data_IF_461891524295
#
_entry.id   IF_461891524295
#
_cell.length_a   1.000
_cell.length_b   1.000
_cell.length_c   1.000
_cell.angle_alpha   90.00
_cell.angle_beta   90.00
_cell.angle_gamma   90.00
#
_symmetry.space_group_name_H-M   'P 1'
#
loop_
_entity.id
_entity.type
_entity.pdbx_description
1 polymer ?
#
# COMPACT_ATOMS: atom_id res chain seq x y z
N UNK A 1 16.44 -29.14 -1.61
CA UNK A 1 15.74 -29.00 -3.04
C UNK A 1 15.27 -28.35 -3.59
N UNK A 2 16.05 -27.37 -4.44
CA UNK A 2 15.79 -26.27 -5.51
C UNK A 2 14.63 -27.36 -6.42
N UNK A 3 13.36 -26.09 -5.94
CA UNK A 3 12.29 -27.03 -7.25
C UNK A 3 12.12 -26.15 -8.74
N UNK A 4 13.08 -25.34 -8.91
CA UNK A 4 13.28 -24.48 -9.93
C UNK A 4 11.70 -23.82 -10.79
N UNK A 5 10.87 -23.72 -9.57
CA UNK A 5 9.51 -23.20 -10.02
C UNK A 5 9.89 -21.56 -10.06
N UNK A 6 10.87 -20.88 -10.15
CA UNK A 6 11.09 -19.16 -9.98
C UNK A 6 11.60 -19.31 -11.56
N UNK A 7 12.63 -20.52 -12.14
CA UNK A 7 13.13 -20.09 -13.20
C UNK A 7 11.49 -20.81 -14.30
N UNK A 8 10.85 -21.35 -14.09
CA UNK A 8 9.33 -22.23 -14.89
C UNK A 8 8.80 -20.71 -15.23
N UNK A 9 8.59 -20.09 -13.73
CA UNK A 9 7.80 -18.66 -13.74
C UNK A 9 8.47 -16.92 -14.58
N UNK A 10 9.98 -17.36 -14.61
CA UNK A 10 10.51 -16.21 -15.74
C UNK A 10 10.10 -15.94 -16.99
N UNK A 11 9.32 -17.08 -17.61
CA UNK A 11 8.74 -16.93 -19.11
C UNK A 11 7.46 -15.53 -18.83
N UNK A 12 6.70 -15.91 -17.56
CA UNK A 12 5.25 -15.22 -17.57
C UNK A 12 5.31 -14.40 -16.54
N UNK A 13 6.55 -13.30 -16.50
CA UNK A 13 6.68 -12.35 -15.56
C UNK A 13 5.39 -11.08 -16.37
N UNK A 14 5.45 -10.93 -17.61
CA UNK A 14 4.35 -10.03 -18.06
C UNK A 14 2.74 -10.73 -17.66
N UNK A 15 3.36 -11.36 -17.56
CA UNK A 15 1.78 -11.91 -17.00
C UNK A 15 1.38 -12.12 -15.77
N UNK A 16 2.07 -12.06 -15.06
CA UNK A 16 2.58 -11.92 -13.16
C UNK A 16 2.22 -10.80 -13.05
N UNK A 17 2.77 -9.25 -13.70
CA UNK A 17 2.79 -8.01 -13.63
C UNK A 17 0.94 -7.68 -14.15
N UNK A 18 0.46 -8.32 -14.96
CA UNK A 18 -1.02 -8.24 -15.51
C UNK A 18 -1.80 -8.48 -14.11
N UNK A 19 -1.61 -9.70 -13.82
CA UNK A 19 -2.52 -10.33 -12.92
C UNK A 19 -2.15 -9.12 -11.91
N UNK A 20 -1.27 -9.30 -10.85
CA UNK A 20 -1.26 -8.21 -9.52
C UNK A 20 -1.68 -7.11 -10.11
N UNK A 21 -1.65 -6.51 -11.39
CA UNK A 21 -2.58 -5.31 -11.33
C UNK A 21 -4.19 -4.97 -11.74
N UNK A 22 -4.94 -6.38 -12.36
CA UNK A 22 -5.99 -6.44 -12.45
C UNK A 22 -6.82 -6.23 -11.33
N UNK A 23 -7.82 -5.47 -10.98
CA UNK A 23 -8.60 -5.18 -10.04
C UNK A 23 -9.85 -6.19 -9.85
N UNK A 24 -9.68 -6.81 -11.17
CA UNK A 24 -10.91 -8.33 -10.93
C UNK A 24 -10.36 -9.62 -10.85
N UNK A 25 -9.09 -9.82 -10.72
CA UNK A 25 -8.32 -11.07 -10.58
C UNK A 25 -8.93 -11.90 -8.95
N UNK A 26 -8.61 -11.20 -7.97
CA UNK A 26 -9.61 -11.60 -6.86
C UNK A 26 -10.93 -12.21 -7.12
N UNK A 27 -11.92 -11.25 -7.90
CA UNK A 27 -12.97 -11.90 -7.80
C UNK A 27 -13.12 -12.74 -8.95
N UNK A 28 -12.47 -12.87 -10.10
CA UNK A 28 -12.63 -14.08 -10.75
C UNK A 28 -12.17 -15.08 -10.39
N UNK A 29 -11.25 -15.17 -9.44
CA UNK A 29 -10.70 -16.99 -8.34
C UNK A 29 -11.62 -16.87 -7.80
N UNK A 30 -12.13 -16.24 -7.02
CA UNK A 30 -13.54 -16.17 -5.81
C UNK A 30 -14.78 -17.06 -6.99
N UNK A 31 -14.85 -16.81 -7.84
CA UNK A 31 -16.03 -16.90 -8.92
C UNK A 31 -15.54 -18.36 -9.32
N UNK A 32 -14.48 -18.43 -9.85
CA UNK A 32 -13.97 -19.90 -10.56
C UNK A 32 -14.12 -21.13 -9.10
N UNK A 33 -13.77 -20.45 -8.04
CA UNK A 33 -13.66 -21.86 -6.78
C UNK A 33 -14.75 -22.14 -6.32
N UNK A 34 -15.77 -20.93 -6.39
CA UNK A 34 -17.36 -21.38 -5.91
C UNK A 34 -18.20 -22.01 -6.85
N UNK A 35 -17.83 -21.87 -8.15
CA UNK A 35 -18.46 -22.78 -9.18
C UNK A 35 -17.87 -24.66 -8.73
N UNK A 36 -16.69 -24.42 -8.62
CA UNK A 36 -15.65 -25.87 -8.57
C UNK A 36 -16.23 -26.26 -6.98
N UNK A 37 -16.25 -25.64 -5.85
CA UNK A 37 -17.16 -25.96 -4.51
C UNK A 37 -18.14 -26.43 -4.76
N UNK A 38 -19.16 -25.88 -5.75
CA UNK A 38 -20.50 -26.06 -5.42
C UNK A 38 -20.66 -27.44 -6.22
N UNK A 39 -20.01 -27.96 -7.39
CA UNK A 39 -19.71 -29.17 -8.18
C UNK A 39 -19.36 -30.16 -7.13
N UNK A 40 -18.94 -30.00 -6.06
CA UNK A 40 -18.16 -31.03 -5.11
C UNK A 40 -18.53 -31.27 -3.98
N UNK A 41 -19.80 -30.06 -3.49
CA UNK A 41 -20.31 -30.04 -2.34
C UNK A 41 -19.30 -30.00 -1.54
N UNK A 42 -18.01 -29.31 -1.41
CA UNK A 42 -17.51 -28.60 -0.45
C UNK A 42 -17.40 -27.07 0.13
N UNK A 43 -17.75 -26.81 1.38
CA UNK A 43 -17.61 -25.41 2.05
C UNK A 43 -15.72 -25.32 1.93
N UNK A 44 -15.35 -24.35 1.80
CA UNK A 44 -14.02 -24.26 1.68
C UNK A 44 -13.90 -22.67 2.49
N UNK A 45 -13.30 -22.68 3.78
CA UNK A 45 -13.17 -21.34 4.41
C UNK A 45 -12.11 -20.56 3.71
N UNK A 46 -10.86 -21.03 2.49
CA UNK A 46 -10.19 -20.49 2.21
C UNK A 46 -10.54 -19.98 0.80
N UNK A 47 -12.17 -19.82 -0.16
CA UNK A 47 -12.32 -19.19 -0.71
C UNK A 47 -12.31 -17.46 -0.54
N UNK A 48 -12.17 -17.44 0.32
CA UNK A 48 -12.16 -15.41 0.55
C UNK A 48 -11.27 -14.75 0.65
N UNK A 49 -9.93 -15.90 1.55
CA UNK A 49 -8.84 -15.33 1.48
C UNK A 49 -7.61 -15.68 0.14
N UNK A 50 -8.06 -16.85 -0.24
CA UNK A 50 -7.10 -17.55 -1.30
C UNK A 50 -6.65 -16.49 -2.28
N UNK A 51 -7.39 -15.57 -3.24
CA UNK A 51 -7.04 -14.74 -4.30
C UNK A 51 -6.28 -13.69 -3.82
N UNK A 52 -6.22 -13.07 -2.54
CA UNK A 52 -5.37 -12.17 -2.19
C UNK A 52 -4.29 -12.83 -1.62
N UNK A 53 -3.76 -14.00 -1.09
CA UNK A 53 -3.15 -14.90 -1.04
C UNK A 53 -1.89 -15.27 -2.21
N UNK A 54 -2.89 -15.34 -3.35
CA UNK A 54 -1.97 -15.88 -4.83
C UNK A 54 -1.63 -14.54 -5.03
N UNK A 55 -2.12 -12.95 -4.95
CA UNK A 55 -1.81 -12.18 -5.63
C UNK A 55 -0.62 -11.76 -4.44
N UNK A 56 -0.83 -12.13 -3.06
CA UNK A 56 0.24 -11.28 -2.42
C UNK A 56 1.86 -12.23 -2.56
N UNK A 57 1.29 -13.62 -3.00
CA UNK A 57 2.67 -14.62 -3.33
C UNK A 57 3.34 -14.18 -4.53
N UNK A 58 2.45 -13.98 -5.49
CA UNK A 58 2.88 -13.55 -7.02
C UNK A 58 3.70 -12.40 -6.92
N UNK A 59 3.48 -11.33 -5.79
CA UNK A 59 3.60 -9.61 -5.75
C UNK A 59 5.35 -10.12 -5.15
N UNK A 60 5.23 -10.90 -3.73
CA UNK A 60 6.45 -11.38 -3.70
C UNK A 60 7.60 -11.86 -4.48
N UNK A 61 7.51 -12.62 -5.42
CA UNK A 61 7.92 -12.96 -6.22
C UNK A 61 8.32 -12.23 -7.34
N UNK A 62 7.22 -11.10 -7.81
CA UNK A 62 7.76 -10.14 -8.68
C UNK A 62 8.53 -9.08 -7.88
N UNK A 63 8.81 -8.85 -6.75
CA UNK A 63 9.64 -8.21 -6.32
C UNK A 63 10.99 -8.86 -6.34
N UNK A 64 11.46 -10.13 -6.21
CA UNK A 64 12.57 -10.66 -6.07
C UNK A 64 13.42 -10.21 -7.51
N UNK A 65 12.07 -11.08 -8.44
CA UNK A 65 12.85 -10.85 -10.09
C UNK A 65 13.16 -9.29 -10.41
N UNK A 66 12.65 -8.45 -9.87
CA UNK A 66 12.57 -7.17 -9.87
C UNK A 66 14.51 -6.86 -9.61
N UNK A 67 14.39 -7.28 -8.06
CA UNK A 67 15.51 -7.03 -7.20
C UNK A 67 16.63 -7.61 -7.85
N UNK A 68 16.46 -8.60 -8.83
CA UNK A 68 18.46 -9.48 -9.48
C UNK A 68 18.62 -8.76 -10.27
N UNK A 69 18.36 -7.68 -10.97
CA UNK A 69 18.68 -6.68 -12.08
C UNK A 69 19.79 -5.94 -10.96
N UNK A 70 20.11 -5.93 -9.35
CA UNK A 70 20.72 -4.68 -8.98
C UNK A 70 20.41 -3.62 -9.04
N UNK A 71 20.23 -2.86 -7.84
CA UNK A 71 19.56 -1.59 -7.91
C UNK A 71 20.07 -0.47 -9.24
N UNK A 72 21.62 -1.07 -9.52
CA UNK A 72 21.99 0.13 -10.51
C UNK A 72 22.02 -0.17 -12.08
N UNK A 73 20.78 -1.23 -12.12
CA UNK A 73 20.44 -1.92 -13.52
C UNK A 73 19.02 -2.09 -13.45
N UNK A 74 18.15 -0.50 -13.67
CA UNK A 74 16.84 -0.30 -13.65
C UNK A 74 16.24 -1.03 -14.60
N UNK A 75 16.64 -1.83 -15.15
CA UNK A 75 16.22 -2.54 -16.81
C UNK A 75 14.71 -3.46 -16.19
N UNK A 76 14.35 -3.63 -15.15
CA UNK A 76 12.92 -4.41 -14.33
C UNK A 76 12.11 -3.24 -14.42
N UNK A 77 12.31 -2.08 -13.67
CA UNK A 77 11.95 -0.66 -13.51
C UNK A 77 11.31 0.21 -15.20
N UNK A 78 12.39 -0.28 -15.40
CA UNK A 78 12.08 0.06 -17.52
C UNK A 78 11.43 -0.74 -18.33
N UNK A 79 11.49 -1.46 -17.73
CA UNK A 79 10.82 -2.48 -18.44
C UNK A 79 9.20 -2.69 -18.17
N UNK A 80 9.22 -3.16 -16.86
CA UNK A 80 7.83 -3.23 -16.13
C UNK A 80 6.77 -2.25 -15.65
N UNK A 81 7.80 -0.89 -15.57
CA UNK A 81 7.25 0.05 -14.69
C UNK A 81 7.68 1.63 -15.43
N UNK A 82 7.44 1.59 -16.87
CA UNK A 82 7.87 3.18 -17.41
C UNK A 82 6.94 4.04 -17.05
N UNK A 83 6.15 3.77 -16.26
CA UNK A 83 5.59 5.00 -16.08
C UNK A 83 5.75 5.64 -14.59
N UNK A 84 6.67 4.66 -14.09
CA UNK A 84 6.97 5.05 -12.28
C UNK A 84 7.21 6.60 -12.13
N UNK A 85 8.42 6.99 -13.19
CA UNK A 85 8.52 8.25 -13.21
C UNK A 85 7.94 9.61 -13.98
N UNK A 86 7.16 8.56 -14.12
CA UNK A 86 6.22 10.16 -15.49
C UNK A 86 4.58 9.81 -14.72
N UNK A 87 5.20 10.29 -13.19
CA UNK A 87 3.23 10.76 -12.84
C UNK A 87 2.15 11.82 -13.58
N UNK A 88 0.86 11.65 -13.51
CA UNK A 88 0.10 12.76 -14.05
C UNK A 88 0.20 14.40 -13.84
N UNK A 89 -0.05 15.30 -14.48
CA UNK A 89 0.22 16.34 -14.17
C UNK A 89 -1.71 16.89 -13.51
N UNK A 90 -1.58 17.69 -13.23
CA UNK A 90 -2.87 18.28 -12.76
C UNK A 90 -3.20 19.29 -13.74
N UNK A 91 -2.47 19.23 -14.41
CA UNK A 91 -3.29 20.12 -16.16
C UNK A 91 -4.35 19.08 -16.41
N UNK A 92 -4.26 17.98 -16.54
CA UNK A 92 -5.00 16.58 -17.39
C UNK A 92 -5.88 15.94 -16.11
N UNK A 93 -6.26 16.77 -15.38
CA UNK A 93 -7.48 15.44 -14.81
C UNK A 93 -8.53 14.84 -15.31
N UNK A 94 -8.53 14.08 -16.27
CA UNK A 94 -9.63 13.12 -16.76
C UNK A 94 -10.11 11.97 -16.04
N UNK A 95 -10.97 11.76 -16.25
CA UNK A 95 -10.96 10.92 -15.32
C UNK A 95 -10.66 9.02 -15.77
N UNK A 96 -10.20 9.11 -17.09
CA UNK A 96 -9.20 7.86 -17.61
C UNK A 96 -7.90 8.00 -16.30
N UNK A 97 -7.08 9.64 -16.95
CA UNK A 97 -5.89 9.37 -15.91
C UNK A 97 -6.05 9.38 -14.53
N UNK A 98 -7.23 9.04 -13.69
CA UNK A 98 -7.65 9.10 -12.27
C UNK A 98 -7.47 7.60 -12.65
N UNK A 99 -8.32 6.91 -12.90
CA UNK A 99 -7.76 5.64 -12.75
C UNK A 99 -6.87 4.63 -13.02
N UNK A 100 -6.47 5.22 -14.02
CA UNK A 100 -4.94 4.72 -14.39
C UNK A 100 -3.95 5.33 -12.88
N UNK A 101 -4.09 6.24 -12.40
CA UNK A 101 -3.65 6.43 -11.26
C UNK A 101 -3.92 5.57 -10.14
N UNK A 102 -5.23 5.45 -9.71
CA UNK A 102 -5.06 4.41 -9.25
C UNK A 102 -4.86 3.00 -9.32
N UNK A 103 -4.84 2.73 -10.26
CA UNK A 103 -4.44 0.82 -10.95
C UNK A 103 -2.74 1.20 -10.88
N UNK A 104 -1.97 2.34 -10.52
CA UNK A 104 -0.22 2.07 -10.99
C UNK A 104 -0.33 2.20 -8.90
N UNK A 105 -1.06 3.18 -8.39
CA UNK A 105 -0.93 3.07 -7.00
C UNK A 105 -1.26 1.62 -6.16
N UNK A 106 -2.17 0.90 -6.26
CA UNK A 106 -2.44 -0.26 -5.82
C UNK A 106 -1.14 -1.16 -6.85
N UNK A 107 -0.91 -1.19 -7.89
CA UNK A 107 -0.24 -2.23 -8.02
C UNK A 107 1.22 -2.51 -7.43
N UNK A 108 1.74 -0.75 -7.38
CA UNK A 108 2.91 -0.21 -6.41
C UNK A 108 2.66 -0.95 -4.48
N UNK A 109 1.03 -0.86 -4.26
CA UNK A 109 0.93 -1.09 -2.91
C UNK A 109 1.70 -2.91 -2.92
N UNK A 110 0.89 -3.79 -3.76
CA UNK A 110 1.33 -5.49 -3.84
C UNK A 110 2.37 -5.35 -3.77
N UNK A 111 3.65 -4.68 -4.75
CA UNK A 111 4.99 -5.06 -4.95
C UNK A 111 5.32 -4.92 -3.60
N UNK A 112 5.03 -3.45 -2.87
CA UNK A 112 5.65 -3.31 -1.57
C UNK A 112 5.19 -4.64 -0.61
N UNK A 113 3.86 -4.97 -0.76
CA UNK A 113 3.89 -5.76 0.57
C UNK A 113 4.44 -7.22 0.30
N UNK A 114 4.90 -7.37 -1.13
CA UNK A 114 6.04 -8.79 -1.38
C UNK A 114 6.85 -8.56 -0.99
N UNK A 115 7.50 -7.46 -1.23
CA UNK A 115 9.19 -7.12 -0.72
C UNK A 115 9.37 -7.04 0.75
N UNK A 116 8.25 -6.46 1.17
CA UNK A 116 8.19 -6.42 3.02
C UNK A 116 8.04 -7.83 3.37
N UNK A 117 7.27 -8.66 2.90
CA UNK A 117 6.64 -9.88 3.06
C UNK A 117 7.98 -10.77 3.42
N UNK A 118 8.79 -10.74 2.27
CA UNK A 118 10.29 -11.60 2.11
C UNK A 118 10.53 -10.72 3.11
N UNK A 119 10.67 -9.46 3.58
CA UNK A 119 11.97 -8.95 4.56
C UNK A 119 11.59 -9.96 5.77
N UNK A 120 10.27 -9.44 6.14
CA UNK A 120 9.67 -10.22 7.45
C UNK A 120 9.81 -11.75 7.66
N UNK A 121 9.49 -12.63 6.13
CA UNK A 121 9.63 -14.12 6.51
C UNK A 121 11.76 -14.44 6.29
N UNK A 122 12.28 -13.84 5.94
CA UNK A 122 13.75 -14.06 5.81
C UNK A 122 14.08 -13.18 6.69
N UNK A 123 14.02 -12.24 7.29
CA UNK A 123 14.23 -11.23 8.67
C UNK A 123 15.19 -10.50 7.76
N UNK A 124 15.47 -10.39 6.73
CA UNK A 124 16.47 -10.03 5.59
C UNK A 124 18.11 -10.70 5.99
N UNK A 125 18.26 -11.63 6.70
CA UNK A 125 19.12 -12.60 6.92
C UNK A 125 19.45 -13.44 6.01
N UNK A 126 18.50 -13.36 4.75
CA UNK A 126 18.69 -14.17 3.30
C UNK A 126 19.99 -13.29 2.22
N UNK A 127 19.85 -14.50 1.60
CA UNK A 127 21.07 -13.67 -0.04
C UNK A 127 20.35 -13.26 -0.73
N UNK A 128 19.34 -12.68 -0.86
CA UNK A 128 18.26 -11.41 -1.70
C UNK A 128 18.02 -10.65 -0.68
N UNK A 129 18.61 -9.21 -0.40
CA UNK A 129 17.95 -7.75 0.33
C UNK A 129 16.62 -7.71 -0.68
N UNK A 130 15.43 -7.93 -0.61
CA UNK A 130 14.53 -7.49 -1.66
C UNK A 130 13.97 -6.22 -1.77
N UNK A 131 15.01 -5.15 -2.51
CA UNK A 131 14.48 -3.77 -2.62
C UNK A 131 13.97 -3.34 -4.28
N UNK A 132 12.68 -3.66 -4.70
CA UNK A 132 12.48 -3.42 -6.28
C UNK A 132 12.08 -2.60 -6.62
N UNK A 133 12.27 -1.23 -5.66
CA UNK A 133 11.71 -0.14 -5.98
C UNK A 133 13.27 1.05 -5.66
N UNK A 134 13.85 1.64 -6.10
CA UNK A 134 15.13 2.79 -5.87
C UNK A 134 14.30 4.02 -4.68
N UNK A 135 15.01 4.10 -4.02
CA UNK A 135 14.74 5.33 -3.40
C UNK A 135 14.25 6.67 -3.42
N UNK A 136 14.81 6.99 -4.74
CA UNK A 136 14.98 8.34 -5.59
C UNK A 136 13.47 7.86 -6.31
N UNK A 137 13.11 7.13 -6.66
CA UNK A 137 11.27 7.13 -6.85
C UNK A 137 10.81 7.69 -5.80
N UNK A 138 10.65 8.04 -4.81
CA UNK A 138 10.06 8.50 -3.60
C UNK A 138 9.31 9.62 -4.12
N UNK A 139 9.58 10.60 -4.73
CA UNK A 139 9.03 11.88 -5.34
C UNK A 139 7.82 11.91 -6.25
N UNK A 140 8.36 10.63 -7.27
CA UNK A 140 7.50 9.89 -8.44
C UNK A 140 5.62 9.82 -7.59
N UNK A 141 6.12 8.68 -6.47
CA UNK A 141 5.56 8.23 -5.59
C UNK A 141 4.36 8.54 -5.15
N UNK A 142 4.88 10.37 -4.43
CA UNK A 142 4.34 11.16 -3.63
C UNK A 142 3.39 12.04 -4.63
N UNK A 143 3.63 12.08 -5.93
CA UNK A 143 3.13 12.64 -7.02
C UNK A 143 1.51 11.90 -7.54
N UNK A 144 2.04 10.66 -7.27
CA UNK A 144 0.87 9.82 -7.99
C UNK A 144 -0.28 10.26 -6.57
N UNK A 145 0.38 10.12 -5.74
CA UNK A 145 -0.58 10.07 -4.61
C UNK A 145 -1.26 11.55 -4.56
N UNK A 146 -0.67 12.69 -4.64
CA UNK A 146 -1.18 14.17 -4.75
C UNK A 146 -1.93 14.43 -5.73
N UNK A 147 -1.90 13.53 -6.93
CA UNK A 147 -3.02 13.64 -7.99
C UNK A 147 -4.16 13.14 -7.84
N UNK A 148 -4.22 11.75 -6.93
CA UNK A 148 -5.42 11.68 -6.16
C UNK A 148 -6.19 12.21 -5.23
N UNK A 149 -4.84 12.98 -4.67
CA UNK A 149 -5.54 13.61 -3.23
C UNK A 149 -6.11 14.96 -4.13
N UNK A 150 -5.50 15.71 -4.79
CA UNK A 150 -6.36 16.96 -5.18
C UNK A 150 -7.64 16.41 -6.19
N UNK A 151 -7.71 15.19 -7.08
CA UNK A 151 -8.64 15.14 -7.46
C UNK A 151 -9.87 14.59 -7.18
N UNK A 152 -9.72 13.79 -5.66
CA UNK A 152 -10.39 13.29 -4.76
C UNK A 152 -11.69 13.96 -4.52
N UNK A 153 -12.06 15.53 -4.59
CA UNK A 153 -13.43 15.55 -4.28
C UNK A 153 -14.06 15.50 -5.10
N UNK A 154 -13.93 16.06 -6.30
CA UNK A 154 -14.71 16.16 -7.76
C UNK A 154 -14.76 14.34 -8.19
N UNK A 155 -13.69 13.37 -8.09
CA UNK A 155 -13.67 12.26 -8.82
C UNK A 155 -14.70 11.24 -7.99
N UNK A 156 -14.44 11.43 -6.39
CA UNK A 156 -14.74 10.03 -5.61
C UNK A 156 -15.95 9.37 -5.43
N UNK A 157 -17.09 10.08 -6.59
CA UNK A 157 -18.83 9.81 -6.65
C UNK A 157 -18.51 9.25 -7.91
N UNK A 158 -17.93 9.27 -8.75
CA UNK A 158 -17.84 8.57 -10.05
C UNK A 158 -18.46 7.10 -9.92
N UNK A 159 -17.48 6.14 -8.83
CA UNK A 159 -17.69 4.61 -8.84
C UNK A 159 -16.74 4.20 -7.65
N UNK A 160 -17.20 3.41 -6.99
CA UNK A 160 -16.55 2.52 -6.47
C UNK A 160 -15.11 2.84 -6.11
N UNK A 161 -14.28 2.60 -7.37
CA UNK A 161 -12.94 2.12 -7.70
C UNK A 161 -12.50 3.80 -7.34
N UNK A 162 -13.21 4.80 -7.53
CA UNK A 162 -12.69 6.18 -7.33
C UNK A 162 -13.08 6.46 -5.97
N UNK A 163 -13.85 5.98 -5.38
CA UNK A 163 -14.43 6.30 -3.88
C UNK A 163 -12.75 5.57 -3.09
N UNK A 164 -12.94 4.51 -3.60
CA UNK A 164 -11.53 3.54 -2.64
C UNK A 164 -10.30 4.20 -3.49
N UNK A 165 -10.08 5.26 -3.82
CA UNK A 165 -8.67 5.54 -4.68
C UNK A 165 -8.37 6.23 -2.97
N UNK A 166 -8.86 6.61 -2.13
CA UNK A 166 -8.21 7.55 -0.70
C UNK A 166 -7.46 6.04 0.06
N UNK A 167 -8.53 5.64 -0.04
CA UNK A 167 -7.92 3.90 0.60
C UNK A 167 -6.51 3.43 0.69
N UNK A 168 -6.38 3.53 -1.09
CA UNK A 168 -5.16 3.13 -1.59
C UNK A 168 -3.90 3.94 -1.22
N UNK A 169 -4.31 5.44 -1.31
CA UNK A 169 -3.54 6.75 -1.23
C UNK A 169 -2.48 6.39 0.17
N UNK A 170 -3.26 5.86 0.90
CA UNK A 170 -3.22 5.94 2.75
C UNK A 170 -2.52 4.75 2.49
N UNK A 171 -2.96 3.91 2.64
CA UNK A 171 -2.17 2.42 2.46
C UNK A 171 -0.69 2.30 1.71
N UNK A 172 -0.65 3.26 0.22
CA UNK A 172 0.85 3.13 -0.10
C UNK A 172 1.33 4.26 0.85
N UNK A 173 0.90 5.19 1.08
CA UNK A 173 2.12 6.00 1.86
C UNK A 173 2.70 5.15 3.47
N UNK A 174 1.75 4.34 4.03
CA UNK A 174 2.02 3.66 5.26
C UNK A 174 2.95 2.40 4.70
N UNK A 175 2.93 1.49 3.36
CA UNK A 175 3.91 0.63 2.47
C UNK A 175 5.38 1.72 2.56
N UNK A 176 4.62 2.70 1.76
CA UNK A 176 6.10 3.56 1.02
C UNK A 176 7.31 3.58 2.60
N UNK A 177 6.56 4.46 3.86
CA UNK A 177 7.47 4.85 4.73
C UNK A 177 7.91 3.69 5.65
N UNK A 178 7.38 2.40 5.35
CA UNK A 178 7.81 0.84 5.81
C UNK A 178 9.05 0.13 5.17
N UNK A 179 8.66 0.84 3.72
CA UNK A 179 9.49 0.21 2.53
C UNK A 179 11.02 1.23 2.86
N UNK A 180 10.91 2.50 2.81
CA UNK A 180 12.13 3.19 3.28
C UNK A 180 12.80 2.81 4.62
N UNK A 181 11.95 2.85 5.67
CA UNK A 181 12.83 2.05 7.02
C UNK A 181 13.42 1.03 6.49
N UNK A 182 13.22 -0.22 6.05
CA UNK A 182 13.76 -1.21 5.85
C UNK A 182 14.72 -1.13 4.91
N UNK A 183 14.61 -0.08 3.74
CA UNK A 183 15.88 -0.07 3.15
C UNK A 183 17.00 0.96 4.27
N UNK A 184 16.56 1.69 4.63
CA UNK A 184 17.31 2.24 5.90
C UNK A 184 18.08 1.66 6.72
N UNK A 185 17.39 0.51 7.53
CA UNK A 185 18.24 -0.49 8.22
C UNK A 185 19.12 -1.26 7.56
N UNK A 186 19.13 -1.42 6.32
CA UNK A 186 20.07 -1.79 5.08
C UNK A 186 21.32 -0.98 5.15
N UNK A 187 21.68 0.10 6.45
CA UNK A 187 22.63 1.11 5.70
C UNK A 187 22.64 2.52 5.06
N UNK A 188 21.55 2.61 4.53
CA UNK A 188 21.33 3.47 3.24
C UNK A 188 20.79 4.89 3.88
N UNK A 189 21.20 5.66 4.44
CA UNK A 189 20.45 7.08 4.96
C UNK A 189 20.06 7.53 4.38
N UNK A 190 19.84 7.54 2.94
CA UNK A 190 19.13 8.41 2.14
C UNK A 190 18.05 8.24 1.74
N UNK A 191 17.73 7.02 2.25
CA UNK A 191 15.95 6.50 2.01
C UNK A 191 15.25 6.83 3.47
N UNK A 192 15.87 7.55 4.61
CA UNK A 192 15.34 8.12 5.91
C UNK A 192 15.07 9.47 5.28
N UNK A 193 15.97 10.37 4.03
CA UNK A 193 15.89 11.49 3.52
C UNK A 193 14.62 11.53 2.48
N UNK A 194 14.68 11.00 1.81
CA UNK A 194 13.81 10.50 1.09
C UNK A 194 11.97 10.29 1.37
N UNK A 195 11.98 9.47 2.69
CA UNK A 195 11.35 9.38 3.30
C UNK A 195 10.05 10.76 4.07
N UNK A 196 11.10 11.52 4.93
CA UNK A 196 10.88 12.68 5.24
C UNK A 196 10.52 13.78 4.02
N UNK A 197 11.37 13.66 2.87
CA UNK A 197 10.82 14.51 1.80
C UNK A 197 9.30 14.76 0.98
N UNK A 198 9.14 13.05 0.80
CA UNK A 198 8.01 12.77 0.86
C UNK A 198 6.99 13.29 1.91
N UNK A 199 6.90 13.07 3.11
CA UNK A 199 6.00 13.26 4.01
C UNK A 199 5.74 15.18 4.02
N UNK A 200 6.96 15.85 3.44
CA UNK A 200 6.84 17.22 3.56
C UNK A 200 5.94 17.97 2.63
N UNK A 201 5.76 16.69 1.15
CA UNK A 201 5.01 17.09 -0.05
C UNK A 201 3.63 16.36 0.36
N UNK A 202 3.25 15.32 1.01
CA UNK A 202 2.23 14.93 1.18
C UNK A 202 1.35 15.64 2.48
N UNK A 203 2.17 15.66 3.37
CA UNK A 203 1.23 16.32 4.51
C UNK A 203 0.36 17.91 4.00
N UNK A 204 0.89 18.77 3.19
CA UNK A 204 0.19 19.82 2.69
C UNK A 204 -0.57 19.02 1.65
N UNK A 205 -0.42 18.44 1.10
CA UNK A 205 -1.85 17.74 0.40
C UNK A 205 -2.87 17.39 1.22
N UNK A 206 -3.13 16.58 1.88
CA UNK A 206 -3.37 15.84 3.27
C UNK A 206 -4.60 17.36 4.07
N UNK A 207 -3.81 18.16 3.90
CA UNK A 207 -4.22 19.42 4.57
C UNK A 207 -5.18 20.18 4.26
N UNK A 208 -4.76 20.24 2.46
CA UNK A 208 -5.53 21.10 1.56
C UNK A 208 -7.04 20.08 1.36
N UNK A 209 -6.73 18.83 1.52
CA UNK A 209 -7.97 17.76 1.07
C UNK A 209 -9.10 18.50 2.52
N UNK A 210 -8.78 18.00 3.49
CA UNK A 210 -9.40 18.71 4.90
C UNK A 210 -9.96 19.91 4.88
N UNK A 211 -9.53 20.82 3.76
CA UNK A 211 -10.16 22.43 3.93
C UNK A 211 -11.22 22.25 3.18
N UNK A 212 -11.43 21.33 2.72
CA UNK A 212 -12.32 21.42 0.65
C UNK A 212 -14.27 21.20 1.93
N UNK A 213 -14.31 20.04 2.93
CA UNK A 213 -15.81 20.01 3.25
C UNK A 213 -15.55 19.43 4.57
N UNK A 214 -16.60 19.54 5.44
CA UNK A 214 -16.87 18.59 6.56
C UNK A 214 -16.85 17.12 6.41
N UNK A 215 -17.34 16.31 5.61
CA UNK A 215 -17.56 15.09 5.25
C UNK A 215 -16.71 15.06 4.92
N UNK A 216 -15.79 15.46 3.97
CA UNK A 216 -14.87 14.98 3.28
C UNK A 216 -13.19 15.04 4.86
N UNK A 217 -13.82 15.88 5.44
CA UNK A 217 -12.61 15.81 6.63
C UNK A 217 -12.61 14.71 7.99
N UNK A 218 -14.13 14.85 8.09
CA UNK A 218 -14.39 13.87 8.91
C UNK A 218 -13.83 12.25 8.24
N UNK A 219 -13.99 11.77 6.55
CA UNK A 219 -13.21 11.01 6.03
C UNK A 219 -11.87 10.56 6.11
N UNK A 220 -10.97 11.61 5.66
CA UNK A 220 -9.74 11.84 5.53
C UNK A 220 -9.32 11.89 7.06
N UNK A 221 -9.40 12.43 7.67
CA UNK A 221 -9.24 12.13 9.47
C UNK A 221 -9.05 10.81 9.72
N UNK A 222 -10.66 9.95 9.61
CA UNK A 222 -10.57 8.42 9.73
C UNK A 222 -9.60 7.74 8.94
N UNK A 223 -8.89 7.98 7.85
CA UNK A 223 -7.88 7.37 6.64
C UNK A 223 -6.49 7.88 7.71
N UNK A 224 -6.18 9.04 8.04
CA UNK A 224 -5.16 9.46 8.70
C UNK A 224 -5.07 9.69 9.99
N UNK A 225 -5.88 9.12 11.26
CA UNK A 225 -5.57 8.31 12.15
C UNK A 225 -5.18 7.15 11.93
N UNK A 226 -5.90 6.27 10.82
CA UNK A 226 -5.62 4.58 10.36
C UNK A 226 -4.20 4.58 10.18
N UNK A 227 -3.71 5.26 8.96
CA UNK A 227 -1.88 5.83 9.01
C UNK A 227 -1.21 5.33 10.03
N UNK A 228 -1.79 6.37 11.31
CA UNK A 228 -0.98 6.98 12.91
C UNK A 228 -0.87 5.79 13.55
N UNK A 229 -1.90 4.49 13.51
CA UNK A 229 -2.40 3.47 14.17
C UNK A 229 -1.73 2.24 13.74
N UNK A 230 -1.57 2.34 12.23
CA UNK A 230 -0.73 1.33 11.31
C UNK A 230 0.62 1.99 11.75
N UNK A 231 0.85 2.77 11.35
CA UNK A 231 2.49 3.27 11.76
C UNK A 231 3.33 3.05 13.32
N UNK A 232 2.29 3.73 14.41
CA UNK A 232 2.90 3.27 15.54
C UNK A 232 2.56 1.80 16.16
N UNK A 233 1.78 0.50 15.32
CA UNK A 233 1.63 -0.82 15.60
C UNK A 233 3.10 -1.12 15.46
N UNK A 234 3.40 -0.75 13.98
CA UNK A 234 5.19 -1.28 13.89
C UNK A 234 6.48 -0.54 13.75
N UNK A 235 5.99 0.07 14.86
CA UNK A 235 7.07 1.03 15.43
C UNK A 235 7.89 1.64 14.32
N UNK A 236 7.36 2.86 13.77
CA UNK A 236 7.78 3.38 12.94
C UNK A 236 9.04 4.76 13.74
N UNK A 237 9.62 4.63 13.13
CA UNK A 237 10.56 5.55 13.25
C UNK A 237 10.12 7.49 12.87
N UNK A 238 9.95 6.98 11.14
CA UNK A 238 9.23 8.05 10.82
C UNK A 238 8.04 8.44 11.83
N UNK A 239 7.07 7.78 12.22
CA UNK A 239 6.01 8.73 13.21
C UNK A 239 6.67 9.00 14.09
N UNK A 240 7.82 8.61 15.13
CA UNK A 240 8.34 9.12 16.16
C UNK A 240 8.72 10.37 16.07
N UNK A 241 9.37 10.84 14.27
CA UNK A 241 9.56 12.06 13.99
C UNK A 241 8.30 13.20 13.63
N UNK A 242 7.32 12.22 13.27
CA UNK A 242 6.35 13.64 12.49
C UNK A 242 4.86 13.72 13.58
N UNK A 243 4.80 12.59 15.08
CA UNK A 243 3.73 12.52 15.35
C UNK A 243 3.14 13.92 16.26
N UNK A 244 3.88 14.50 16.63
CA UNK A 244 3.98 16.00 17.22
C UNK A 244 2.93 16.69 16.51
N UNK A 245 3.77 16.95 14.94
CA UNK A 245 3.21 17.87 14.13
C UNK A 245 1.81 17.40 13.57
N UNK A 246 1.28 16.11 13.14
CA UNK A 246 0.69 15.44 12.09
C UNK A 246 -0.74 15.25 13.40
N UNK A 247 -0.49 15.07 15.06
CA UNK A 247 -1.96 15.23 15.68
C UNK A 247 -2.74 16.53 15.80
N UNK A 248 -2.34 18.18 15.42
CA UNK A 248 -2.62 19.36 15.04
C UNK A 248 -3.55 19.01 13.65
N UNK A 249 -2.96 18.02 12.70
CA UNK A 249 -3.45 18.00 11.62
C UNK A 249 -5.00 17.89 11.58
N UNK A 250 -5.39 16.40 12.38
CA UNK A 250 -6.73 15.92 12.62
C UNK A 250 -7.61 16.99 13.16
N UNK A 251 -6.99 18.23 13.86
CA UNK A 251 -8.40 19.21 14.49
C UNK A 251 -8.58 20.43 13.10
N UNK A 252 -7.65 20.18 12.04
CA UNK A 252 -7.59 21.43 11.58
C UNK A 252 -8.69 22.25 10.98
N UNK A 253 -10.14 21.01 10.40
CA UNK A 253 -11.33 21.55 10.29
C UNK A 253 -12.23 21.67 11.29
N UNK A 254 -11.84 20.80 12.38
CA UNK A 254 -12.44 21.40 13.61
C UNK A 254 -12.09 21.52 14.65
N UNK A 255 -12.64 22.13 15.96
CA UNK A 255 -11.59 22.24 17.28
C UNK A 255 -12.49 20.80 17.98
N UNK A 256 -13.43 20.04 17.93
CA UNK A 256 -13.64 18.55 18.58
C UNK A 256 -13.73 17.61 17.72
N UNK A 257 -13.10 16.50 17.49
CA UNK A 257 -13.09 15.26 17.02
C UNK A 257 -14.66 14.64 17.87
N UNK A 258 -15.05 14.11 16.52
CA UNK A 258 -16.15 13.22 16.58
C UNK A 258 -15.94 11.98 17.87
N UNK A 259 -16.45 11.58 18.55
CA UNK A 259 -15.82 10.95 19.67
C UNK A 259 -15.31 9.62 19.53
N UNK A 260 -15.76 8.95 18.58
CA UNK A 260 -14.92 7.45 18.28
C UNK A 260 -13.25 7.84 17.87
N UNK A 261 -13.21 8.81 16.82
CA UNK A 261 -11.96 9.60 16.83
C UNK A 261 -11.44 9.90 17.56
N UNK A 262 -11.65 10.40 18.47
CA UNK A 262 -11.18 11.07 19.75
C UNK A 262 -10.52 10.06 20.76
N UNK A 263 -11.25 8.45 21.25
CA UNK A 263 -11.04 7.50 21.91
C UNK A 263 -9.84 7.17 21.13
N UNK A 264 -9.79 6.90 19.64
CA UNK A 264 -8.73 6.03 18.74
C UNK A 264 -7.16 7.52 18.82
N UNK A 265 -7.49 8.63 18.94
CA UNK A 265 -6.16 9.49 19.30
C UNK A 265 -5.52 8.97 20.52
N UNK A 266 -6.78 9.20 21.64
CA UNK A 266 -6.02 9.00 22.69
C UNK A 266 -5.55 7.83 22.93
N UNK A 267 -5.91 6.76 22.68
CA UNK A 267 -4.99 5.19 22.52
C UNK A 267 -3.50 5.73 22.20
N UNK A 268 -3.16 6.44 20.58
CA UNK A 268 -2.45 6.55 20.29
C UNK A 268 -1.21 7.58 21.32
N UNK A 269 -1.98 8.43 21.69
CA UNK A 269 -1.02 9.17 22.47
C UNK A 269 -0.57 8.81 24.07
N UNK A 270 -1.68 7.92 24.06
CA UNK A 270 -1.26 7.09 25.50
C UNK A 270 -0.17 5.95 25.68
N UNK A 271 -0.03 5.84 24.40
CA UNK A 271 0.93 4.40 23.90
C UNK A 271 1.99 4.73 24.81
N UNK A 272 2.57 3.76 25.28
CA UNK A 272 3.70 3.79 26.12
C UNK A 272 4.74 2.70 24.65
N UNK A 273 5.78 2.93 24.70
CA UNK A 273 6.59 2.00 23.77
C UNK A 273 7.37 0.84 24.33
N UNK A 274 6.26 -0.81 24.01
CA UNK A 274 6.89 -1.28 25.12
C UNK A 274 8.12 -1.88 25.09
N UNK A 275 8.97 -1.97 26.36
CA UNK A 275 10.09 -2.83 26.67
C UNK A 275 10.57 -3.74 26.34
N UNK A 276 9.59 -4.53 25.45
CA UNK A 276 9.81 -5.68 24.96
C UNK A 276 10.25 -5.46 23.40
N UNK A 277 9.78 -4.45 23.06
CA UNK A 277 10.51 -4.06 21.46
C UNK A 277 11.33 -3.51 21.48
N UNK A 278 12.00 -3.14 22.18
CA UNK A 278 13.39 -2.57 22.44
C UNK A 278 14.50 -3.75 22.13
N UNK A 279 15.00 -4.09 20.81
CA UNK A 279 15.58 -4.72 20.69
C UNK A 279 16.13 -5.94 19.97
N UNK A 280 14.46 -7.11 20.17
CA UNK A 280 14.24 -8.40 19.18
C UNK A 280 13.35 -7.87 17.58
N UNK A 281 14.42 -7.83 17.00
CA UNK A 281 14.66 -8.00 15.66
C UNK A 281 13.45 -8.62 15.15
N UNK A 282 13.34 -9.99 15.55
CA UNK A 282 12.60 -11.34 15.29
C UNK A 282 11.30 -11.14 15.71
N UNK A 283 11.08 -10.21 16.89
CA UNK A 283 9.99 -9.94 17.62
C UNK A 283 9.24 -8.46 16.66
N UNK A 284 9.89 -7.71 16.34
CA UNK A 284 9.87 -6.89 15.10
C UNK A 284 9.01 -7.44 13.83
N UNK A 285 10.04 -8.10 12.93
CA UNK A 285 9.54 -9.02 11.73
C UNK A 285 7.85 -9.70 11.90
N UNK A 286 8.00 -9.89 13.11
CA UNK A 286 7.03 -10.79 13.35
C UNK A 286 5.65 -10.23 13.51
N UNK A 287 5.79 -8.66 13.88
CA UNK A 287 4.68 -7.36 14.37
C UNK A 287 4.87 -7.19 12.76
N UNK A 288 5.64 -6.78 11.99
CA UNK A 288 5.69 -6.54 10.45
C UNK A 288 4.66 -7.52 9.44
N UNK A 289 4.79 -9.15 9.54
CA UNK A 289 4.27 -10.23 9.07
C UNK A 289 3.21 -10.28 9.31
N UNK A 290 2.37 -9.88 10.47
CA UNK A 290 1.04 -9.72 11.07
C UNK A 290 0.40 -8.86 10.64
N UNK A 291 1.30 -7.56 10.51
CA UNK A 291 0.77 -6.18 9.94
C UNK A 291 0.34 -6.43 8.26
N UNK A 292 1.24 -7.05 7.50
CA UNK A 292 1.26 -7.35 5.71
C UNK A 292 -0.03 -7.91 5.73
N UNK A 293 -0.08 -9.42 6.81
CA UNK A 293 -1.30 -10.02 6.38
C UNK A 293 -2.78 -9.51 6.80
N UNK A 294 -2.79 -8.79 7.49
CA UNK A 294 -4.23 -7.68 7.80
C UNK A 294 -4.38 -7.07 6.48
N UNK A 295 -3.30 -6.11 6.59
CA UNK A 295 -3.07 -5.30 4.90
C UNK A 295 -3.64 -6.08 4.12
N UNK A 296 -2.75 -6.81 3.20
CA UNK A 296 -2.98 -7.66 2.11
C UNK A 296 -4.39 -8.13 2.18
N UNK A 297 -5.34 -8.43 3.51
CA UNK A 297 -6.59 -8.64 3.47
C UNK A 297 -7.46 -7.86 3.02
N UNK A 298 -7.45 -6.51 3.61
CA UNK A 298 -8.01 -5.52 3.78
C UNK A 298 -8.18 -5.24 2.21
N UNK A 299 -6.76 -4.98 1.08
CA UNK A 299 -6.86 -4.55 0.30
C UNK A 299 -7.05 -5.37 -0.73
N UNK A 300 -7.07 -7.02 -0.16
CA UNK A 300 -8.14 -8.17 -1.25
C UNK A 300 -9.82 -7.92 -1.33
N UNK A 301 -10.11 -7.52 0.05
CA UNK A 301 -11.75 -6.98 0.14
C UNK A 301 -11.93 -5.63 -0.71
N UNK A 302 -10.90 -4.47 -0.53
CA UNK A 302 -11.75 -3.29 -0.89
C UNK A 302 -11.56 -3.91 -2.64
N UNK A 303 -10.86 -4.27 -2.91
CA UNK A 303 -10.66 -4.53 -4.84
C UNK A 303 -11.70 -5.77 -4.69
N UNK A 304 -12.27 -6.52 -4.28
CA UNK A 304 -13.60 -7.21 -3.95
C UNK A 304 -14.38 -6.59 -4.41
N UNK A 305 -14.91 -5.50 -3.69
CA UNK A 305 -15.67 -4.87 -3.68
C UNK A 305 -15.66 -3.89 -4.71
N UNK A 306 -14.65 -2.96 -4.86
CA UNK A 306 -14.37 -2.37 -6.05
C UNK A 306 -14.43 -3.15 -7.56
N UNK A 307 -14.44 -4.39 -8.01
CA UNK A 307 -14.53 -4.98 -9.00
C UNK A 307 -15.70 -5.79 -8.90
N UNK A 308 -16.96 -5.59 -7.86
CA UNK A 308 -18.04 -5.94 -8.09
C UNK A 308 -19.15 -4.85 -8.82
N UNK A 309 -18.68 -3.75 -8.56
CA UNK A 309 -19.42 -2.48 -8.23
C UNK A 309 -18.86 -1.98 -9.87
N UNK A 310 -17.49 -2.10 -10.49
CA UNK A 310 -17.29 -1.76 -11.78
C UNK A 310 -18.27 -2.38 -12.45
N UNK A 311 -18.29 -4.00 -12.38
CA UNK A 311 -19.13 -5.29 -13.29
C UNK A 311 -20.76 -4.56 -13.28
N UNK A 312 -21.54 -3.27 -12.66
CA UNK A 312 -22.50 -2.88 -12.67
C UNK A 312 -22.63 -0.97 -13.43
N UNK A 313 -21.39 -0.70 -13.83
CA UNK A 313 -21.30 0.61 -14.42
C UNK A 313 -20.47 0.25 -15.64
N UNK A 314 -20.28 -1.08 -16.08
CA UNK A 314 -19.95 -1.30 -17.58
C UNK A 314 -21.30 -0.81 -18.46
N UNK A 315 -21.37 0.20 -18.84
CA UNK A 315 -22.77 1.15 -20.05
C UNK A 315 -21.99 1.74 -20.92
#
# INVERSE_FOLDING_TARGET
VTTNGAECMKHYLNETVAFIADIHTITKIKSTMKEKSEKQQLSNLTEDTLGGQLKAGLAQYLALEFTKGGQRDAKAIVRFLPWLYNPPTSVQQGAKDFVDCIDRIRFLSWLMIGSLTHAAITRNEGTIICHPLPVDASQSIADYILYILTGFADQSKTSVIHMSSLFHSFILCQLWTMYCEQVNRGHDPEALVAIMDFWARITPGILHLLSHSKVLAEMVNLHFLSLIEALQEINSIVLANLFAMWVPVLYTHQSQLPAHVQVRLQTCLNHQPSSETQGDLRFMYAILLKWLNRLQFKIGQIETQSSHAAQFYSL
#
